data_IF_522956304256
#
_entry.id   IF_522956304256
#
_cell.length_a   1.000
_cell.length_b   1.000
_cell.length_c   1.000
_cell.angle_alpha   90.00
_cell.angle_beta   90.00
_cell.angle_gamma   90.00
#
_symmetry.space_group_name_H-M   'P 1'
#
loop_
_entity.id
_entity.type
_entity.pdbx_description
1 polymer ?
#
# COMPACT_ATOMS: atom_id res chain seq x y z
N UNK A 1 -8.92 -16.56 16.56
CA UNK A 1 -7.44 -17.33 16.33
C UNK A 1 -6.49 -17.04 15.32
N UNK A 2 -6.89 -16.78 14.36
CA UNK A 2 -6.06 -16.62 13.19
C UNK A 2 -5.20 -15.30 13.16
N UNK A 3 -5.79 -13.97 13.66
CA UNK A 3 -5.18 -12.22 13.71
C UNK A 3 -4.17 -12.00 14.77
N UNK A 4 -4.25 -13.15 15.52
CA UNK A 4 -3.15 -13.12 16.72
C UNK A 4 -1.85 -14.02 16.27
N UNK A 5 -1.85 -15.14 15.34
CA UNK A 5 -1.05 -15.62 14.93
C UNK A 5 -0.74 -15.23 13.35
N UNK A 6 -1.25 -14.69 13.11
CA UNK A 6 -0.71 -13.48 11.53
C UNK A 6 0.05 -12.35 12.23
N UNK A 7 -0.41 -11.57 13.08
CA UNK A 7 -0.01 -10.97 14.04
C UNK A 7 1.82 -11.30 14.22
N UNK A 8 1.26 -12.29 15.11
CA UNK A 8 2.43 -12.25 15.95
C UNK A 8 4.12 -13.20 15.13
N UNK A 9 3.47 -13.80 13.90
CA UNK A 9 4.02 -14.32 12.53
C UNK A 9 4.81 -13.21 12.53
N UNK A 10 3.82 -12.20 11.90
CA UNK A 10 4.86 -10.81 11.39
C UNK A 10 5.41 -10.38 12.30
N UNK A 11 5.07 -10.41 13.41
CA UNK A 11 6.22 -9.49 14.34
C UNK A 11 7.62 -10.26 14.63
N UNK A 12 7.31 -11.33 14.36
CA UNK A 12 8.67 -12.44 14.62
C UNK A 12 9.67 -12.46 13.08
N UNK A 13 8.48 -11.98 12.01
CA UNK A 13 9.20 -11.69 10.76
C UNK A 13 9.47 -10.16 10.67
N UNK A 14 9.56 -9.33 10.99
CA UNK A 14 9.23 -7.67 11.35
C UNK A 14 11.15 -7.32 11.55
N UNK A 15 11.88 -8.34 12.22
CA UNK A 15 13.45 -7.82 12.77
C UNK A 15 14.29 -9.10 11.74
N UNK A 16 14.07 -9.90 11.77
CA UNK A 16 14.80 -10.13 10.28
C UNK A 16 14.18 -9.73 9.23
N UNK A 17 14.63 -9.68 8.04
CA UNK A 17 13.63 -9.20 6.27
C UNK A 17 13.01 -10.60 6.30
N UNK A 18 11.66 -10.38 6.24
CA UNK A 18 11.01 -11.44 5.46
C UNK A 18 11.52 -11.79 3.89
N UNK A 19 11.98 -13.00 3.99
CA UNK A 19 12.11 -14.00 2.57
C UNK A 19 11.05 -13.54 1.58
N UNK A 20 11.89 -13.39 0.42
CA UNK A 20 10.97 -13.60 -0.68
C UNK A 20 10.15 -14.55 -1.27
N UNK A 21 10.32 -15.76 -0.81
CA UNK A 21 9.54 -16.96 -0.83
C UNK A 21 8.68 -16.98 0.06
N UNK A 22 8.77 -16.76 1.19
CA UNK A 22 7.34 -16.33 1.86
C UNK A 22 6.87 -15.46 1.97
N UNK A 23 7.34 -14.22 1.21
CA UNK A 23 6.29 -13.23 0.66
C UNK A 23 5.67 -13.23 -0.73
N UNK A 24 6.09 -14.36 -1.29
CA UNK A 24 5.22 -14.60 -2.43
C UNK A 24 3.80 -15.24 -2.17
N UNK A 25 4.34 -16.72 -1.34
CA UNK A 25 3.27 -17.29 -0.64
C UNK A 25 2.56 -16.82 0.03
N UNK A 26 2.30 -15.77 0.57
CA UNK A 26 1.75 -14.84 1.64
C UNK A 26 0.68 -13.92 0.58
N UNK A 27 1.32 -13.64 -0.55
CA UNK A 27 0.69 -12.47 -0.94
C UNK A 27 -0.75 -13.08 -2.00
N UNK A 28 -0.02 -14.37 -2.31
CA UNK A 28 -0.88 -15.51 -3.50
C UNK A 28 -1.45 -16.07 -2.08
N UNK A 29 -1.77 -16.14 -0.85
CA UNK A 29 -2.91 -16.63 -0.18
C UNK A 29 -3.85 -16.02 -0.04
N UNK A 30 -3.47 -14.31 -0.06
CA UNK A 30 -4.17 -13.06 0.03
C UNK A 30 -4.62 -12.93 -1.22
N UNK A 31 -4.57 -13.47 -2.52
CA UNK A 31 -5.15 -13.40 -3.80
C UNK A 31 -4.57 -11.99 -4.33
N UNK A 32 -3.56 -11.38 -4.23
CA UNK A 32 -2.97 -10.15 -4.39
C UNK A 32 -1.95 -10.66 -5.43
N UNK A 33 -1.31 -11.81 -5.34
CA UNK A 33 -0.92 -12.11 -7.03
C UNK A 33 -0.94 -13.33 -7.39
N UNK A 34 -1.10 -13.74 -8.58
CA UNK A 34 -1.15 -14.96 -9.29
C UNK A 34 -0.54 -16.43 -7.79
N UNK A 35 -1.62 -17.29 -8.28
CA UNK A 35 -1.49 -18.70 -7.77
C UNK A 35 -0.78 -19.58 -9.00
N UNK A 36 -1.41 -19.84 -9.56
CA UNK A 36 -1.11 -20.38 -11.26
C UNK A 36 -0.93 -19.32 -12.43
N UNK A 37 -0.52 -19.59 -12.97
CA UNK A 37 -0.02 -19.32 -14.62
C UNK A 37 -0.03 -19.90 -15.64
N UNK A 38 -0.96 -19.54 -16.69
CA UNK A 38 -0.65 -20.26 -18.36
C UNK A 38 0.16 -18.77 -19.22
N UNK A 39 1.00 -19.25 -20.20
CA UNK A 39 1.68 -18.56 -20.37
C UNK A 39 1.28 -18.25 -22.15
N UNK A 40 1.53 -16.92 -23.14
CA UNK A 40 0.30 -16.90 -24.32
C UNK A 40 0.72 -18.24 -25.07
N UNK A 41 1.20 -19.69 -25.52
CA UNK A 41 0.98 -20.37 -25.69
C UNK A 41 0.47 -21.81 -25.32
N UNK A 42 -0.54 -21.33 -24.26
CA UNK A 42 -1.18 -22.25 -23.56
C UNK A 42 -0.93 -22.91 -22.75
N UNK A 43 0.35 -23.15 -22.67
CA UNK A 43 1.34 -23.99 -21.36
C UNK A 43 1.15 -23.65 -20.17
N UNK A 44 1.24 -24.37 -19.17
CA UNK A 44 1.30 -24.09 -17.81
C UNK A 44 2.66 -23.36 -17.74
N UNK A 45 3.15 -22.49 -16.70
CA UNK A 45 4.16 -22.30 -16.18
C UNK A 45 4.73 -22.50 -14.89
N UNK A 46 6.00 -22.72 -14.55
CA UNK A 46 6.37 -22.81 -13.31
C UNK A 46 6.70 -21.52 -12.68
N UNK A 47 6.34 -21.10 -11.11
CA UNK A 47 7.11 -20.04 -10.76
C UNK A 47 8.60 -20.39 -10.07
N UNK A 48 9.35 -19.59 -9.95
CA UNK A 48 10.71 -19.92 -9.42
C UNK A 48 11.18 -18.84 -8.79
N UNK A 49 11.33 -18.77 -7.20
CA UNK A 49 11.36 -17.66 -6.55
C UNK A 49 13.12 -18.36 -5.74
N UNK A 50 13.76 -17.65 -5.89
CA UNK A 50 15.34 -17.79 -5.32
C UNK A 50 15.88 -16.43 -4.21
N UNK A 51 16.02 -17.14 -2.29
CA UNK A 51 16.21 -16.30 -1.83
C UNK A 51 17.77 -15.44 -1.90
N UNK A 52 17.63 -14.24 -2.39
CA UNK A 52 18.74 -13.51 -2.56
C UNK A 52 19.31 -14.07 -4.61
N UNK A 53 18.52 -14.52 -5.28
CA UNK A 53 18.73 -14.61 -6.42
C UNK A 53 18.11 -13.19 -7.73
N UNK A 54 17.64 -13.97 -8.58
CA UNK A 54 17.02 -12.82 -9.70
C UNK A 54 15.20 -12.89 -8.93
N UNK A 55 14.97 -11.80 -9.53
CA UNK A 55 13.81 -11.32 -8.75
C UNK A 55 13.08 -12.66 -9.97
N UNK A 56 11.59 -12.69 -8.73
CA UNK A 56 10.48 -13.99 -9.03
C UNK A 56 10.31 -14.00 -10.56
N UNK A 57 10.33 -14.81 -11.10
CA UNK A 57 9.41 -15.27 -12.42
C UNK A 57 8.77 -16.78 -12.89
N UNK A 58 7.87 -16.48 -13.16
CA UNK A 58 6.73 -17.58 -14.33
C UNK A 58 7.55 -18.13 -15.12
N UNK A 59 8.71 -19.08 -15.27
CA UNK A 59 8.91 -19.60 -16.76
C UNK A 59 8.32 -20.53 -17.45
N UNK A 60 8.02 -20.80 -18.71
CA UNK A 60 7.59 -21.53 -19.62
C UNK A 60 7.64 -22.61 -19.88
N UNK A 61 8.54 -23.75 -19.59
CA UNK A 61 9.20 -25.32 -20.31
C UNK A 61 8.85 -25.48 -21.55
N UNK A 62 7.81 -25.15 -22.31
CA UNK A 62 7.81 -25.53 -23.67
C UNK A 62 8.63 -25.27 -24.02
N UNK A 63 9.63 -26.63 -25.05
CA UNK A 63 10.53 -26.17 -25.13
C UNK A 63 11.12 -24.63 -26.83
N UNK A 64 9.75 -25.00 -27.17
CA UNK A 64 9.82 -23.86 -28.71
C UNK A 64 8.82 -22.29 -28.14
N UNK A 65 9.40 -22.09 -26.90
CA UNK A 65 8.34 -20.99 -26.24
C UNK A 65 9.93 -20.53 -25.03
N UNK A 66 10.21 -21.21 -24.23
CA UNK A 66 10.90 -20.93 -23.11
C UNK A 66 10.43 -19.57 -22.48
N UNK A 67 9.62 -18.79 -22.50
CA UNK A 67 8.79 -17.28 -22.13
C UNK A 67 9.02 -17.33 -20.54
N UNK A 68 9.69 -16.02 -20.52
CA UNK A 68 9.21 -15.62 -18.78
C UNK A 68 8.75 -14.41 -18.49
N UNK A 69 7.78 -14.42 -17.42
CA UNK A 69 6.99 -12.94 -17.19
C UNK A 69 7.38 -13.02 -15.72
N UNK A 70 7.27 -11.61 -15.36
CA UNK A 70 7.72 -11.10 -13.77
C UNK A 70 6.33 -11.84 -12.64
N UNK A 71 6.45 -11.91 -11.82
CA UNK A 71 5.38 -12.43 -10.86
C UNK A 71 4.80 -11.15 -10.86
N UNK A 72 5.06 -10.15 -10.80
CA UNK A 72 4.69 -8.68 -10.96
C UNK A 72 3.39 -8.73 -12.11
N UNK A 73 3.52 -9.03 -12.97
CA UNK A 73 2.89 -8.79 -14.48
C UNK A 73 1.36 -8.81 -14.67
N UNK A 74 0.65 -7.86 -14.62
CA UNK A 74 -0.98 -8.21 -14.28
C UNK A 74 -1.37 -7.94 -12.53
N UNK A 75 -0.52 -7.46 -11.94
CA UNK A 75 -0.80 -7.18 -10.13
C UNK A 75 -0.90 -5.91 -9.92
N UNK A 76 -1.09 -5.74 -8.22
CA UNK A 76 -0.73 -4.25 -7.60
C UNK A 76 0.42 -3.89 -7.84
N UNK A 77 1.21 -5.10 -8.11
CA UNK A 77 2.79 -4.62 -7.90
C UNK A 77 3.44 -4.39 -9.44
N UNK A 78 2.62 -3.96 -10.34
CA UNK A 78 3.59 -3.74 -11.60
C UNK A 78 4.15 -2.16 -11.36
N UNK A 79 5.27 -2.46 -12.10
CA UNK A 79 5.89 -1.10 -12.26
C UNK A 79 6.58 -1.10 -10.91
N UNK A 80 6.48 -1.85 -9.76
CA UNK A 80 7.38 -1.67 -8.32
C UNK A 80 8.03 -1.98 -8.27
N UNK A 81 9.75 -1.85 -7.84
CA UNK A 81 11.06 -2.11 -7.89
C UNK A 81 11.17 -2.85 -6.25
N UNK A 82 10.57 -2.51 -5.32
CA UNK A 82 10.77 -3.08 -4.23
C UNK A 82 10.92 -4.71 -3.75
N UNK A 83 11.51 -5.41 -3.11
CA UNK A 83 11.71 -6.81 -2.81
C UNK A 83 10.07 -6.76 -2.16
N UNK A 84 9.46 -7.97 -2.37
CA UNK A 84 7.71 -8.46 -1.82
C UNK A 84 8.03 -8.68 -0.21
N UNK A 85 8.74 -8.69 0.07
CA UNK A 85 9.53 -9.25 1.40
C UNK A 85 9.05 -7.58 2.35
N UNK A 86 9.90 -6.20 1.58
CA UNK A 86 9.64 -5.25 1.68
C UNK A 86 8.26 -4.34 1.68
N UNK A 87 7.62 -4.98 0.33
CA UNK A 87 6.45 -4.48 0.41
C UNK A 87 5.30 -4.98 1.38
N UNK A 88 5.18 -6.05 1.63
CA UNK A 88 4.64 -6.65 3.17
C UNK A 88 4.69 -6.21 4.42
N UNK A 89 5.96 -5.61 4.34
CA UNK A 89 6.43 -4.76 5.38
C UNK A 89 6.13 -3.37 5.50
N UNK A 90 6.08 -2.85 4.71
CA UNK A 90 5.31 -1.54 4.22
C UNK A 90 3.86 -1.82 4.35
N UNK A 91 3.01 -2.51 3.92
CA UNK A 91 2.07 -2.82 4.26
C UNK A 91 1.68 -2.89 5.47
N UNK A 92 2.22 -3.80 6.39
CA UNK A 92 1.97 -3.98 7.77
C UNK A 92 2.37 -2.78 8.38
N UNK A 93 3.37 -1.44 8.04
CA UNK A 93 4.02 -0.91 8.89
C UNK A 93 2.62 0.38 8.64
N UNK A 94 2.32 0.70 7.51
CA UNK A 94 1.24 1.67 6.90
C UNK A 94 -0.20 1.76 7.85
N UNK A 95 -0.39 0.27 8.12
CA UNK A 95 -2.01 0.06 8.84
C UNK A 95 -1.77 0.57 10.17
N UNK A 96 -0.49 0.57 10.80
CA UNK A 96 -0.19 1.28 12.06
C UNK A 96 0.56 2.39 11.82
N UNK A 97 0.44 3.17 10.84
CA UNK A 97 0.96 4.89 10.47
C UNK A 97 2.45 4.79 10.68
N UNK A 98 2.92 3.78 10.59
CA UNK A 98 4.42 3.92 10.51
C UNK A 98 5.17 4.07 9.02
N UNK A 99 5.15 4.81 8.65
CA UNK A 99 5.60 4.99 6.97
C UNK A 99 6.09 6.48 6.73
N UNK A 100 6.84 7.00 7.98
CA UNK A 100 7.56 8.30 7.64
C UNK A 100 8.64 8.16 6.62
N UNK A 101 9.22 8.87 6.49
CA UNK A 101 10.33 8.86 5.27
C UNK A 101 11.61 8.18 6.01
N UNK A 102 11.71 8.95 7.38
CA UNK A 102 12.60 8.47 7.95
C UNK A 102 12.40 6.69 8.89
N UNK A 103 11.10 6.60 9.38
CA UNK A 103 11.20 5.24 9.82
C UNK A 103 11.28 4.30 8.27
N UNK A 104 10.82 4.70 7.64
CA UNK A 104 11.31 3.49 6.43
C UNK A 104 12.39 3.48 5.41
N UNK A 105 13.17 4.54 6.05
CA UNK A 105 15.22 4.76 5.63
C UNK A 105 15.54 3.87 6.82
N UNK A 106 15.27 3.76 8.33
CA UNK A 106 15.85 3.29 9.30
C UNK A 106 15.30 1.86 9.61
N UNK A 107 14.10 1.31 8.53
CA UNK A 107 13.69 -0.11 9.25
C UNK A 107 12.83 -0.98 8.20
N UNK A 108 12.69 -0.45 7.23
CA UNK A 108 11.97 -0.80 5.56
C UNK A 108 13.35 -1.53 4.91
N UNK A 109 14.37 -2.29 5.55
CA UNK A 109 15.30 -2.69 4.50
C UNK A 109 14.77 -3.26 3.26
N UNK A 110 15.40 -2.16 2.44
CA UNK A 110 15.78 -3.42 0.52
C UNK A 110 16.59 -3.92 0.57
N UNK A 111 16.95 -4.88 0.13
CA UNK A 111 18.29 -5.97 -0.18
C UNK A 111 17.88 -5.50 -1.78
N UNK A 112 18.97 -4.46 -1.98
CA UNK A 112 19.46 -4.21 -3.33
C UNK A 112 19.22 -5.34 -4.01
N UNK A 113 18.65 -5.45 -4.99
CA UNK A 113 19.40 -6.67 -6.02
C UNK A 113 20.54 -5.76 -7.10
N UNK A 114 21.22 -5.26 -6.71
CA UNK A 114 22.01 -4.82 -7.70
C UNK A 114 22.29 -5.87 -8.65
N UNK A 115 21.66 -5.39 -10.13
CA UNK A 115 21.54 -5.64 -11.36
C UNK A 115 21.53 -4.80 -12.17
N UNK A 116 21.96 -3.39 -11.94
CA UNK A 116 22.74 -2.54 -13.57
C UNK A 116 23.94 -1.27 -12.65
N UNK A 117 24.42 -1.17 -13.40
CA UNK A 117 26.07 -0.73 -13.01
C UNK A 117 26.25 0.60 -12.89
N UNK A 118 25.04 1.70 -12.98
CA UNK A 118 25.25 2.91 -12.59
C UNK A 118 24.37 3.22 -11.28
N UNK A 119 24.66 2.94 -10.07
CA UNK A 119 24.36 4.12 -9.24
C UNK A 119 25.55 3.80 -8.16
N UNK A 120 25.82 5.38 -7.98
CA UNK A 120 27.17 5.94 -6.77
C UNK A 120 27.01 5.55 -5.24
N UNK A 121 27.14 4.65 -4.91
CA UNK A 121 27.79 4.22 -3.49
C UNK A 121 28.55 5.36 -2.71
N UNK A 122 27.81 6.09 -2.13
CA UNK A 122 28.25 7.01 -1.19
C UNK A 122 27.95 6.14 0.06
N UNK A 123 28.95 6.12 0.74
CA UNK A 123 29.46 5.25 2.00
C UNK A 123 28.18 5.46 3.27
N UNK A 124 27.43 6.14 3.09
CA UNK A 124 26.47 6.31 4.06
C UNK A 124 24.91 5.77 3.80
N UNK A 125 24.76 5.08 2.66
CA UNK A 125 23.24 4.78 2.10
C UNK A 125 23.58 3.39 2.34
N UNK A 126 23.45 2.36 3.42
CA UNK A 126 23.08 1.44 4.38
C UNK A 126 21.48 1.32 4.86
N UNK A 127 20.97 0.28 4.17
CA UNK A 127 20.13 -0.80 4.56
C UNK A 127 18.47 0.09 4.47
N UNK A 128 18.41 1.06 4.02
CA UNK A 128 16.95 1.82 4.10
C UNK A 128 15.89 1.54 2.91
N UNK A 129 14.66 1.48 2.64
CA UNK A 129 13.62 2.29 1.74
C UNK A 129 13.69 3.57 1.25
N UNK A 130 14.38 4.10 0.27
CA UNK A 130 14.68 5.36 0.27
C UNK A 130 13.30 6.17 -0.22
N UNK A 131 13.28 7.43 0.33
CA UNK A 131 12.47 8.63 0.10
C UNK A 131 11.65 8.61 -0.97
N UNK A 132 11.83 8.61 -2.03
CA UNK A 132 11.31 8.65 -3.14
C UNK A 132 9.94 6.95 -3.19
N UNK A 133 11.07 6.09 -3.12
CA UNK A 133 9.67 4.69 -3.03
C UNK A 133 8.86 5.06 -2.11
N UNK A 134 9.25 5.41 -0.93
CA UNK A 134 7.94 5.79 0.56
C UNK A 134 6.99 6.69 -0.14
N UNK A 135 7.39 7.58 -0.64
CA UNK A 135 6.36 8.55 -0.85
C UNK A 135 5.58 7.47 -2.11
N UNK A 136 6.01 7.05 -3.27
CA UNK A 136 5.19 6.35 -4.25
C UNK A 136 5.21 4.97 -3.32
N UNK A 137 5.05 4.65 -2.11
CA UNK A 137 4.87 3.58 -1.39
C UNK A 137 3.16 4.18 -0.46
N UNK A 138 3.40 5.37 -0.03
CA UNK A 138 2.44 6.11 0.88
C UNK A 138 1.38 6.56 -0.18
N UNK A 139 1.40 6.63 -1.35
CA UNK A 139 0.63 7.04 -2.85
C UNK A 139 -0.47 6.11 -3.17
N UNK A 140 0.44 4.54 -2.92
CA UNK A 140 -0.43 3.75 -3.82
C UNK A 140 -1.65 3.11 -2.26
N UNK A 141 -1.10 3.21 -1.19
CA UNK A 141 -2.33 2.80 -0.36
C UNK A 141 -3.04 3.78 0.16
N UNK A 142 -2.74 4.91 -0.57
CA UNK A 142 -3.92 5.98 -0.64
C UNK A 142 -4.89 5.99 -1.29
N UNK A 143 -4.39 5.33 -2.81
CA UNK A 143 -5.05 4.91 -3.63
C UNK A 143 -6.10 3.48 -3.58
N UNK A 144 -5.36 2.74 -2.67
CA UNK A 144 -6.51 1.93 -2.14
C UNK A 144 -7.54 2.26 -1.42
N UNK A 145 -7.08 3.29 -0.69
CA UNK A 145 -8.16 3.35 0.85
C UNK A 145 -9.06 4.58 0.11
N UNK A 146 -8.79 5.04 -1.22
CA UNK A 146 -9.53 6.00 -1.70
C UNK A 146 -10.85 5.17 -2.54
N UNK A 147 -10.47 4.04 -3.17
CA UNK A 147 -11.04 3.50 -4.30
C UNK A 147 -12.25 2.37 -3.15
N UNK A 148 -11.66 2.10 -1.86
CA UNK A 148 -12.41 1.61 -1.00
C UNK A 148 -13.70 2.11 -0.43
N UNK A 149 -13.27 3.60 -0.16
CA UNK A 149 -13.84 4.39 0.39
C UNK A 149 -15.10 4.99 -1.15
N UNK A 150 -14.59 4.98 -2.02
CA UNK A 150 -15.87 5.03 -3.52
C UNK A 150 -16.57 3.77 -3.20
N UNK A 151 -16.11 2.91 -3.48
CA UNK A 151 -17.41 1.76 -2.97
C UNK A 151 -17.87 0.97 -2.43
N UNK A 152 -17.69 1.44 -0.98
CA UNK A 152 -18.38 1.73 -0.01
C UNK A 152 -18.12 3.02 0.83
N UNK A 153 -18.82 3.93 0.66
CA UNK A 153 -18.90 5.40 1.53
C UNK A 153 -19.44 5.66 2.58
N UNK A 154 -18.68 6.36 3.27
CA UNK A 154 -19.44 6.69 4.81
C UNK A 154 -19.39 8.12 5.11
N UNK A 155 -20.70 8.28 6.09
CA UNK A 155 -21.07 9.95 6.05
C UNK A 155 -20.48 10.52 6.87
N UNK A 156 -20.69 11.23 7.07
CA UNK A 156 -19.87 12.36 7.85
C UNK A 156 -21.80 13.06 8.30
N UNK A 157 -22.96 12.45 9.19
CA UNK A 157 -23.68 13.46 9.64
C UNK A 157 -24.60 12.06 9.78
N UNK A 158 -25.88 12.67 10.57
CA UNK A 158 -26.95 12.15 10.41
C UNK A 158 -27.90 12.16 9.12
N UNK A 159 -29.18 11.48 9.02
CA UNK A 159 -30.00 11.34 7.55
C UNK A 159 -30.06 12.99 6.95
N UNK A 160 -30.32 13.12 5.79
CA UNK A 160 -30.40 13.96 5.04
C UNK A 160 -28.96 15.32 4.98
N UNK A 161 -27.85 15.08 6.37
CA UNK A 161 -27.18 15.95 5.92
C UNK A 161 -25.86 15.71 5.34
N UNK A 162 -25.70 16.61 3.82
CA UNK A 162 -24.11 17.13 2.96
C UNK A 162 -22.99 17.57 3.98
N UNK A 163 -22.14 17.24 4.12
CA UNK A 163 -21.19 18.24 4.74
C UNK A 163 -20.29 17.97 3.74
N UNK A 164 -19.86 19.70 3.23
CA UNK A 164 -18.96 20.48 1.94
C UNK A 164 -17.74 20.37 2.84
N UNK A 165 -16.60 19.98 2.06
CA UNK A 165 -15.01 20.46 2.90
C UNK A 165 -14.77 21.68 2.55
N UNK A 166 -14.14 22.42 3.48
CA UNK A 166 -13.70 23.86 3.24
C UNK A 166 -11.99 23.16 3.06
N UNK A 167 -11.97 23.20 1.81
CA UNK A 167 -10.63 23.19 1.71
C UNK A 167 -9.50 24.05 1.89
N UNK A 168 -10.02 25.25 2.15
CA UNK A 168 -9.54 26.59 2.21
C UNK A 168 -8.59 26.50 3.42
N UNK A 169 -8.83 25.52 4.37
CA UNK A 169 -8.42 25.57 5.95
C UNK A 169 -6.86 24.47 5.76
N UNK A 170 -6.90 24.00 4.77
CA UNK A 170 -5.68 23.00 4.76
C UNK A 170 -4.33 23.69 3.42
N UNK A 171 -4.61 25.16 2.95
CA UNK A 171 -3.76 25.63 1.91
C UNK A 171 -3.01 26.32 2.49
N UNK A 172 -1.28 26.03 2.20
CA UNK A 172 -0.27 26.93 3.10
C UNK A 172 -0.62 28.49 2.20
N UNK A 173 -1.79 28.74 1.29
CA UNK A 173 -1.21 29.85 0.81
C UNK A 173 -3.28 29.99 0.74
N UNK A 174 -4.03 31.36 1.07
CA UNK A 174 -5.38 31.60 1.09
C UNK A 174 -5.59 32.04 -0.41
N UNK A 175 -6.27 31.10 -1.00
CA UNK A 175 -6.76 31.24 -2.40
C UNK A 175 -8.40 30.92 -2.44
N UNK A 176 -8.86 31.46 -3.82
CA UNK A 176 -10.50 31.86 -3.82
C UNK A 176 -10.61 30.16 -3.73
N UNK A 177 -11.95 30.69 -3.23
CA UNK A 177 -13.53 29.38 -2.81
C UNK A 177 -13.34 28.58 -4.39
N UNK A 178 -13.18 27.49 -3.99
CA UNK A 178 -14.54 26.49 -5.18
C UNK A 178 -14.75 25.06 -3.74
N UNK A 179 -15.74 24.83 -4.15
CA UNK A 179 -16.63 23.44 -3.49
C UNK A 179 -16.65 22.73 -4.18
N UNK A 180 -16.24 21.58 -2.98
CA UNK A 180 -16.02 20.48 -3.70
C UNK A 180 -17.35 19.28 -2.86
N UNK A 181 -18.06 18.50 -3.58
CA UNK A 181 -18.88 17.67 -2.86
C UNK A 181 -19.36 16.08 -2.37
N UNK A 182 -19.13 15.87 -1.07
CA UNK A 182 -19.10 13.82 -1.03
C UNK A 182 -20.30 13.49 -0.74
N UNK A 183 -20.46 11.86 -0.87
CA UNK A 183 -21.31 11.41 -0.59
C UNK A 183 -21.64 10.46 0.64
N UNK A 184 -22.77 10.13 0.94
CA UNK A 184 -22.86 9.66 2.60
C UNK A 184 -23.29 8.22 2.90
N UNK A 185 -22.82 7.98 4.12
CA UNK A 185 -23.49 6.80 4.89
C UNK A 185 -22.57 6.42 5.92
N UNK A 186 -22.68 6.90 7.35
CA UNK A 186 -22.14 6.54 8.86
C UNK A 186 -21.90 7.45 9.39
N UNK A 187 -22.34 7.33 11.01
CA UNK A 187 -22.23 8.57 12.21
C UNK A 187 -21.33 8.31 13.36
N UNK A 188 -20.31 9.34 13.67
CA UNK A 188 -19.89 9.61 15.11
C UNK A 188 -19.04 10.58 14.95
N UNK A 189 -19.22 11.58 16.15
CA UNK A 189 -18.89 12.50 16.66
C UNK A 189 -19.28 14.03 16.14
N UNK A 190 -19.37 15.23 16.42
CA UNK A 190 -19.85 16.26 15.85
C UNK A 190 -18.22 16.55 14.87
N UNK A 191 -18.96 17.54 13.93
CA UNK A 191 -18.27 17.47 12.41
C UNK A 191 -16.91 18.66 12.79
N UNK A 192 -16.91 19.33 13.95
CA UNK A 192 -16.03 20.21 14.17
C UNK A 192 -14.36 19.33 15.16
N UNK A 193 -14.90 17.92 15.85
CA UNK A 193 -14.12 17.34 16.46
C UNK A 193 -13.69 16.49 15.49
N UNK A 194 -14.06 15.80 14.25
CA UNK A 194 -13.87 15.14 13.54
C UNK A 194 -12.78 16.30 12.48
N UNK A 195 -12.83 17.24 12.17
CA UNK A 195 -12.13 18.05 11.67
C UNK A 195 -10.91 18.69 12.35
N UNK A 196 -10.55 18.44 13.48
CA UNK A 196 -9.83 18.69 14.51
C UNK A 196 -8.49 17.68 14.47
N UNK A 197 -9.40 16.29 14.84
CA UNK A 197 -8.41 15.11 14.58
C UNK A 197 -7.78 15.09 12.83
N UNK A 198 -8.61 15.44 11.78
CA UNK A 198 -8.33 15.59 10.34
C UNK A 198 -6.70 16.34 10.47
N UNK A 199 -7.36 18.07 10.98
CA UNK A 199 -6.43 19.11 11.60
C UNK A 199 -4.95 19.16 11.83
N UNK A 200 -5.37 18.32 13.04
CA UNK A 200 -3.69 17.43 13.72
C UNK A 200 -3.09 16.57 12.98
N UNK A 201 -3.36 15.78 12.68
CA UNK A 201 -2.72 14.72 11.50
C UNK A 201 -1.70 15.43 10.39
N UNK A 202 -2.48 16.66 9.84
CA UNK A 202 -2.22 16.89 9.06
C UNK A 202 -1.07 17.90 9.20
N UNK A 203 -1.00 18.60 10.48
CA UNK A 203 -0.02 19.72 10.78
C UNK A 203 0.70 18.85 11.20
N UNK A 204 0.81 18.07 11.70
CA UNK A 204 2.22 16.63 12.40
C UNK A 204 3.03 16.56 11.03
N UNK A 205 2.46 16.47 9.83
CA UNK A 205 2.98 16.07 8.71
C UNK A 205 3.49 17.25 7.77
N UNK A 206 3.26 18.22 8.34
CA UNK A 206 3.96 19.88 7.72
C UNK A 206 2.86 20.49 6.70
N UNK A 207 1.90 19.94 6.89
CA UNK A 207 1.02 20.61 5.65
C UNK A 207 0.91 19.61 4.33
N UNK A 208 -0.43 19.13 3.85
CA UNK A 208 -0.77 18.91 2.68
C UNK A 208 -0.88 19.98 1.13
N UNK A 209 -0.38 19.22 0.12
CA UNK A 209 -0.10 20.28 -0.95
C UNK A 209 -2.27 19.85 -1.20
N UNK A 210 -2.51 20.83 -1.86
CA UNK A 210 -4.46 21.29 -2.19
C UNK A 210 -4.52 19.78 -3.28
N UNK A 211 -4.17 19.48 -4.22
CA UNK A 211 -4.27 18.70 -5.22
C UNK A 211 -4.24 17.28 -4.57
N UNK A 212 -3.64 16.87 -3.08
CA UNK A 212 -3.47 15.65 -2.35
C UNK A 212 -4.37 15.70 -1.06
N UNK A 213 -5.28 16.20 -1.00
CA UNK A 213 -5.90 16.44 0.26
C UNK A 213 -7.14 15.41 -0.02
N UNK A 214 -7.84 14.70 -1.05
CA UNK A 214 -8.66 13.85 -1.27
C UNK A 214 -8.24 12.55 -0.53
N UNK A 215 -6.91 12.42 -1.07
CA UNK A 215 -6.72 11.16 -1.06
C UNK A 215 -6.09 11.04 0.67
N UNK A 216 -5.50 12.12 1.10
CA UNK A 216 -5.46 11.94 2.75
C UNK A 216 -6.59 11.66 3.16
N UNK A 217 -7.96 12.03 3.05
CA UNK A 217 -8.78 12.33 3.56
C UNK A 217 -9.72 10.90 3.35
N UNK A 218 -9.82 10.51 2.13
CA UNK A 218 -9.81 9.18 2.10
C UNK A 218 -9.15 8.05 2.78
N UNK A 219 -7.72 8.36 2.93
CA UNK A 219 -6.84 7.63 4.06
C UNK A 219 -7.55 7.58 5.21
N UNK A 220 -7.65 8.83 6.12
CA UNK A 220 -8.34 9.09 7.13
C UNK A 220 -9.78 8.68 7.38
N UNK A 221 -10.69 8.44 6.33
CA UNK A 221 -11.94 7.84 6.53
C UNK A 221 -11.65 6.50 6.46
N UNK A 222 -10.99 6.04 5.58
CA UNK A 222 -10.45 4.72 5.62
C UNK A 222 -10.06 4.06 6.40
N UNK A 223 -9.46 4.65 7.46
CA UNK A 223 -9.07 4.14 8.78
C UNK A 223 -9.89 4.55 10.15
N UNK A 224 -10.66 5.30 10.20
CA UNK A 224 -12.05 5.16 10.72
C UNK A 224 -13.18 4.47 10.43
N UNK A 225 -13.16 3.56 9.26
CA UNK A 225 -14.55 2.96 8.71
C UNK A 225 -14.02 1.53 9.45
N UNK A 226 -12.53 1.22 9.35
CA UNK A 226 -12.36 -0.04 10.40
C UNK A 226 -11.94 0.10 11.94
N UNK A 227 -12.88 -0.23 12.45
CA UNK A 227 -13.05 -1.19 13.85
C UNK A 227 -14.04 -1.98 14.25
N UNK A 228 -14.28 -2.89 14.88
CA UNK A 228 -12.80 -4.17 15.17
C UNK A 228 -12.91 -5.21 13.99
N UNK A 229 -11.41 -5.06 13.62
CA UNK A 229 -11.09 -6.27 12.99
C UNK A 229 -9.66 -6.74 12.09
N UNK A 230 -8.47 -7.48 11.60
CA UNK A 230 -7.72 -6.86 11.56
C UNK A 230 -7.54 -6.14 10.67
N UNK A 231 -6.27 -4.98 10.63
CA UNK A 231 -6.50 -4.25 9.60
C UNK A 231 -5.65 -4.75 8.00
N UNK A 232 -4.62 -5.56 8.77
CA UNK A 232 -3.75 -6.29 7.43
C UNK A 232 -4.37 -6.85 6.68
N UNK A 233 -5.29 -7.26 7.24
CA UNK A 233 -6.61 -8.28 6.24
C UNK A 233 -7.14 -7.73 5.74
N UNK A 234 -7.88 -6.75 6.01
CA UNK A 234 -9.13 -5.96 5.20
C UNK A 234 -7.95 -5.06 4.24
N UNK A 235 -6.79 -5.00 4.34
CA UNK A 235 -6.06 -4.22 3.51
C UNK A 235 -5.71 -4.97 2.21
N UNK A 236 -5.31 -5.99 2.72
CA UNK A 236 -4.97 -7.12 0.83
C UNK A 236 -5.91 -7.86 0.60
N UNK A 237 -7.30 -7.92 1.34
CA UNK A 237 -8.59 -8.20 0.91
C UNK A 237 -8.86 -7.09 -0.07
N UNK A 238 -8.44 -5.70 0.42
CA UNK A 238 -9.24 -4.71 -0.67
C UNK A 238 -8.67 -4.70 -1.52
N UNK A 239 -7.04 -4.68 -1.81
CA UNK A 239 -6.24 -4.79 -2.92
C UNK A 239 -6.57 -5.81 -4.07
N UNK A 240 -6.69 -7.25 -3.45
CA UNK A 240 -7.07 -8.14 -4.52
C UNK A 240 -8.83 -8.19 -5.22
N UNK A 241 -9.84 -7.15 -3.98
CA UNK A 241 -10.88 -6.64 -4.72
C UNK A 241 -10.82 -6.06 -5.84
N UNK A 242 -9.73 -4.38 -5.73
CA UNK A 242 -9.70 -3.87 -6.53
C UNK A 242 -8.90 -4.20 -7.91
N UNK A 243 -7.52 -4.39 -7.63
CA UNK A 243 -6.35 -5.13 -8.84
C UNK A 243 -6.14 -7.00 -8.80
N UNK A 244 -7.25 -7.47 -9.14
CA UNK A 244 -7.12 -8.76 -9.25
C UNK A 244 -5.88 -9.52 -9.98
N UNK A 245 -5.01 -10.01 -9.85
CA UNK A 245 -4.62 -10.76 -10.71
C UNK A 245 -4.63 -11.15 -12.36
N UNK A 246 -4.04 -10.81 -13.36
CA UNK A 246 -4.85 -10.96 -14.79
C UNK A 246 -3.63 -11.87 -15.38
#
# INVERSE_FOLDING_TARGET
MSSEATSTALQNALFPTMQESTAVQFLQEHGVLHRERNCSCGNPMSLSVQDGGRPPRWRCHKASCGRDISVRKGTWFEGTKVLLGTAVQFIFNWTRERTTCTFCAEHLSTRAIILSYDVYISSENILGMPPRQTVKWNRLMREVAAESINRKPCVIGGERLTVELDESLFSKRKGRQQRSALPPAIAAATIESLWAQIKRRNKIRCGTRRTMLDSYFSEFMWRRRLQPGDVLENVLHEIAAYWPPE
#
